data_IF_130427084063
#
_entry.id   IF_130427084063
#
_cell.length_a   1.000
_cell.length_b   1.000
_cell.length_c   1.000
_cell.angle_alpha   90.00
_cell.angle_beta   90.00
_cell.angle_gamma   90.00
#
_symmetry.space_group_name_H-M   'P 1'
#
loop_
_entity.id
_entity.type
_entity.pdbx_description
1 polymer ?
#
# COMPACT_ATOMS: atom_id res chain seq x y z
N UNK A 1 4.81 22.57 8.99
CA UNK A 1 4.13 22.06 8.78
C UNK A 1 3.49 22.53 7.22
N UNK A 2 3.70 21.60 6.37
CA UNK A 2 3.07 21.80 5.18
C UNK A 2 1.56 20.99 5.32
N UNK A 3 0.11 21.69 4.92
CA UNK A 3 -1.19 20.64 5.16
C UNK A 3 -1.24 20.69 3.67
N UNK A 4 -1.03 19.03 3.76
CA UNK A 4 -1.75 18.51 2.59
C UNK A 4 -3.24 18.82 1.86
N UNK A 5 -3.77 19.18 0.84
CA UNK A 5 -4.96 19.11 0.32
C UNK A 5 -5.50 18.02 0.07
N UNK A 6 -7.06 17.62 0.78
CA UNK A 6 -7.04 16.04 0.27
C UNK A 6 -7.36 15.91 -1.20
N UNK A 7 -7.60 17.05 -1.70
CA UNK A 7 -7.70 17.15 -3.21
C UNK A 7 -6.55 16.58 -3.91
N UNK A 8 -5.51 17.15 -3.49
CA UNK A 8 -4.00 17.06 -4.22
C UNK A 8 -3.33 15.76 -3.75
N UNK A 9 -3.84 15.07 -2.68
CA UNK A 9 -3.66 13.81 -2.56
C UNK A 9 -4.70 12.84 -3.25
N UNK A 10 -5.37 13.10 -2.81
CA UNK A 10 -6.57 12.16 -4.09
C UNK A 10 -6.18 12.32 -5.58
N UNK A 11 -6.03 13.43 -6.09
CA UNK A 11 -4.96 13.14 -7.47
C UNK A 11 -4.29 12.53 -7.75
N UNK A 12 -3.50 12.70 -6.89
CA UNK A 12 -2.36 11.66 -6.54
C UNK A 12 -1.95 10.05 -6.45
N UNK A 13 -2.99 9.65 -6.00
CA UNK A 13 -4.13 7.97 -5.29
C UNK A 13 -4.45 7.65 -6.82
N UNK A 14 -5.21 8.63 -7.51
CA UNK A 14 -6.25 8.17 -8.73
C UNK A 14 -5.13 7.86 -9.89
N UNK A 15 -4.18 8.65 -9.63
CA UNK A 15 -2.70 9.18 -10.73
C UNK A 15 -2.13 7.46 -10.55
N UNK A 16 -1.52 7.54 -9.31
CA UNK A 16 -1.26 5.45 -8.18
C UNK A 16 -2.12 4.61 -9.04
N UNK A 17 -3.26 4.49 -9.20
CA UNK A 17 -4.51 3.89 -9.87
C UNK A 17 -4.67 3.35 -8.58
N UNK A 18 -5.11 4.18 -7.37
CA UNK A 18 -5.91 3.72 -5.73
C UNK A 18 -7.32 3.69 -6.63
N UNK A 19 -8.20 2.79 -6.30
CA UNK A 19 -9.81 2.70 -6.50
C UNK A 19 -10.23 2.64 -4.74
N UNK A 20 -11.72 3.17 -4.76
CA UNK A 20 -12.37 2.71 -3.69
C UNK A 20 -12.55 1.12 -3.62
N UNK A 21 -12.37 0.88 -2.11
CA UNK A 21 -13.05 -0.70 -1.72
C UNK A 21 -13.53 -0.68 -0.81
N UNK A 22 -14.48 -1.25 -0.23
CA UNK A 22 -15.57 -1.14 0.70
C UNK A 22 -15.32 -2.30 1.03
N UNK A 23 -15.17 -2.66 2.24
CA UNK A 23 -15.21 -3.52 3.31
C UNK A 23 -16.08 -4.16 4.15
N UNK A 24 -16.81 -4.62 3.82
CA UNK A 24 -18.55 -4.64 4.28
C UNK A 24 -18.91 -5.22 5.58
N UNK A 25 -17.89 -6.24 6.04
CA UNK A 25 -17.94 -7.10 6.70
C UNK A 25 -17.43 -5.85 7.92
N UNK A 26 -16.69 -4.97 8.03
CA UNK A 26 -16.16 -3.56 8.60
C UNK A 26 -17.24 -2.38 8.60
N UNK A 27 -17.93 -2.48 7.57
CA UNK A 27 -18.62 -0.69 7.26
C UNK A 27 -17.39 -0.04 7.11
N UNK A 28 -16.13 -0.29 6.19
CA UNK A 28 -15.01 0.69 5.97
C UNK A 28 -14.98 0.85 4.65
N UNK A 29 -14.22 1.81 4.29
CA UNK A 29 -13.80 2.05 2.76
C UNK A 29 -12.75 2.80 2.66
N UNK A 30 -12.20 2.46 1.88
CA UNK A 30 -10.38 2.69 1.57
C UNK A 30 -10.51 2.95 0.09
N UNK A 31 -9.03 3.85 -0.36
CA UNK A 31 -8.49 4.11 -1.48
C UNK A 31 -7.89 2.87 -1.25
N UNK A 32 -7.55 1.75 -2.22
CA UNK A 32 -6.76 1.03 -1.72
C UNK A 32 -6.21 0.92 -3.75
N UNK A 33 -4.89 0.42 -3.81
CA UNK A 33 -3.98 -0.29 -4.85
C UNK A 33 -3.59 -1.59 -4.35
N UNK A 34 -3.18 -2.57 -5.00
CA UNK A 34 -2.56 -3.67 -4.98
C UNK A 34 -1.81 -4.26 -5.96
N UNK A 35 -1.07 -4.53 -5.55
CA UNK A 35 0.57 -5.04 -6.43
C UNK A 35 0.33 -6.64 -6.25
N UNK A 36 0.19 -7.59 -7.63
CA UNK A 36 0.43 -8.83 -7.46
C UNK A 36 1.40 -9.42 -8.73
N UNK A 37 2.29 -8.49 -9.32
CA UNK A 37 2.99 -8.83 -9.84
C UNK A 37 3.99 -9.26 -9.13
N UNK A 38 4.79 -10.43 -9.78
CA UNK A 38 5.94 -11.44 -8.71
C UNK A 38 6.84 -9.96 -8.88
N UNK A 39 7.56 -9.63 -9.54
CA UNK A 39 8.58 -8.70 -9.84
C UNK A 39 8.32 -7.71 -8.14
N UNK A 40 7.28 -6.45 -8.56
CA UNK A 40 7.66 -5.60 -8.02
C UNK A 40 7.34 -6.03 -6.60
N UNK A 41 6.21 -6.89 -6.10
CA UNK A 41 6.05 -7.39 -5.10
C UNK A 41 7.84 -7.79 -4.33
N UNK A 42 8.40 -8.48 -5.33
CA UNK A 42 10.13 -8.66 -4.30
C UNK A 42 10.81 -7.41 -4.47
N UNK A 43 10.25 -6.53 -4.89
CA UNK A 43 11.26 -5.41 -4.61
C UNK A 43 10.58 -4.83 -2.75
N UNK A 44 9.21 -4.80 -2.97
CA UNK A 44 8.84 -4.40 -1.32
C UNK A 44 8.84 -5.18 -0.45
N UNK A 45 9.16 -6.74 -1.17
CA UNK A 45 9.85 -7.76 -0.18
C UNK A 45 11.35 -7.15 0.87
N UNK A 46 11.74 -7.28 -0.79
CA UNK A 46 13.72 -6.49 -0.31
C UNK A 46 13.49 -5.37 0.67
N UNK A 47 12.72 -4.20 0.36
CA UNK A 47 12.96 -2.80 1.14
C UNK A 47 12.29 -2.80 2.69
N UNK A 48 11.32 -3.89 2.41
CA UNK A 48 10.99 -4.58 4.12
C UNK A 48 10.81 -5.44 5.30
N UNK A 49 11.31 -6.61 4.44
CA UNK A 49 11.97 -7.84 4.97
C UNK A 49 13.53 -7.73 5.35
N UNK A 50 13.83 -7.88 6.67
CA UNK A 50 15.24 -8.41 6.82
C UNK A 50 16.18 -9.40 5.96
N UNK A 51 17.08 -9.52 5.77
CA UNK A 51 17.81 -10.52 4.44
C UNK A 51 17.30 -11.99 5.36
N UNK A 52 17.59 -11.84 6.36
CA UNK A 52 17.40 -13.45 7.06
C UNK A 52 15.82 -13.79 6.76
N UNK A 53 14.97 -12.93 6.79
CA UNK A 53 13.43 -13.36 6.64
C UNK A 53 12.91 -13.23 5.09
N UNK A 54 14.30 -12.92 4.05
CA UNK A 54 14.35 -13.23 2.73
C UNK A 54 14.60 -14.63 2.23
N UNK A 55 15.38 -15.56 3.48
CA UNK A 55 16.11 -16.36 3.04
C UNK A 55 15.06 -17.62 3.82
N UNK A 56 14.09 -17.39 4.26
CA UNK A 56 12.99 -18.44 4.24
C UNK A 56 12.29 -18.51 2.40
N UNK A 57 11.91 -19.22 2.32
CA UNK A 57 11.36 -19.73 1.31
C UNK A 57 9.81 -19.37 0.93
N UNK A 58 9.81 -18.12 1.17
CA UNK A 58 8.17 -17.92 1.24
C UNK A 58 7.98 -17.97 -0.55
N UNK A 59 6.65 -18.85 -0.45
CA UNK A 59 5.86 -18.82 -1.62
C UNK A 59 5.30 -17.39 -2.06
N UNK A 60 6.16 -16.91 -2.94
CA UNK A 60 5.65 -15.55 -3.17
C UNK A 60 4.96 -15.32 -4.15
N UNK A 61 4.50 -16.63 -4.58
CA UNK A 61 3.60 -16.64 -6.32
C UNK A 61 1.97 -15.63 -6.02
N UNK A 62 1.64 -16.18 -5.02
CA UNK A 62 0.43 -15.51 -4.49
C UNK A 62 0.07 -14.39 -3.80
N UNK A 63 1.60 -13.75 -3.34
CA UNK A 63 1.65 -13.05 -2.51
C UNK A 63 1.33 -11.83 -2.83
N UNK A 64 0.55 -10.41 -2.51
CA UNK A 64 0.30 -9.60 -2.87
C UNK A 64 0.54 -8.37 -2.10
N UNK A 65 0.59 -7.67 -1.97
CA UNK A 65 1.37 -6.03 -1.36
C UNK A 65 0.27 -4.77 -1.66
N UNK A 66 -0.70 -4.96 -0.48
CA UNK A 66 -1.65 -3.30 -0.47
C UNK A 66 -1.43 -2.53 -0.03
N UNK A 67 -1.63 -1.34 -0.49
CA UNK A 67 -1.19 -0.03 0.24
C UNK A 67 -2.87 0.73 -0.15
N UNK A 68 -3.13 1.48 1.19
CA UNK A 68 -4.81 1.76 1.44
C UNK A 68 -4.45 3.01 2.59
N UNK A 69 -5.32 3.61 2.39
CA UNK A 69 -5.91 4.46 3.49
C UNK A 69 -7.58 4.78 3.38
N UNK A 70 -7.84 5.00 4.72
CA UNK A 70 -9.38 5.34 4.51
C UNK A 70 -9.76 6.33 3.95
N UNK A 71 -11.08 6.18 3.40
CA UNK A 71 -11.38 7.44 2.75
C UNK A 71 -11.92 9.12 3.26
N UNK A 72 -11.58 8.82 4.61
CA UNK A 72 -11.53 10.00 5.05
C UNK A 72 -9.58 10.55 5.66
N UNK A 73 -9.28 10.08 4.73
CA UNK A 73 -7.88 10.18 4.98
C UNK A 73 -7.15 9.94 6.46
N UNK A 74 -7.60 9.51 7.33
CA UNK A 74 -7.06 8.95 8.41
C UNK A 74 -5.99 8.33 9.28
N UNK A 75 -6.83 7.25 8.12
CA UNK A 75 -5.88 5.81 8.27
C UNK A 75 -5.08 4.98 7.23
N UNK A 76 -3.46 5.47 6.85
CA UNK A 76 -3.01 4.98 5.94
C UNK A 76 -2.38 3.62 6.49
N UNK A 77 -2.21 2.86 5.34
CA UNK A 77 -1.32 1.89 6.42
C UNK A 77 -0.84 1.03 4.58
N UNK A 78 -0.14 -0.24 4.97
CA UNK A 78 0.07 -0.96 3.63
C UNK A 78 0.26 -2.40 4.10
N UNK A 79 -0.01 -3.38 3.65
CA UNK A 79 -0.08 -4.85 4.03
C UNK A 79 0.45 -5.82 3.22
N UNK A 80 1.60 -6.99 3.12
CA UNK A 80 1.19 -8.25 2.53
C UNK A 80 -0.01 -8.56 2.84
N UNK A 81 -0.70 -9.41 2.03
CA UNK A 81 -1.67 -10.68 2.05
C UNK A 81 -1.26 -12.08 1.19
N UNK A 82 -1.90 -13.00 1.78
CA UNK A 82 -2.07 -14.38 1.32
C UNK A 82 -0.39 -15.40 2.17
N UNK A 83 -0.16 -15.36 3.54
CA UNK A 83 0.28 -15.93 4.55
C UNK A 83 1.45 -15.31 4.64
N UNK A 84 1.57 -13.81 5.03
CA UNK A 84 2.23 -12.79 5.26
C UNK A 84 1.76 -11.93 6.13
N UNK A 85 2.18 -11.75 7.44
CA UNK A 85 1.77 -10.85 8.52
C UNK A 85 3.01 -9.90 8.65
N UNK A 86 3.32 -9.05 7.65
CA UNK A 86 4.02 -7.74 7.57
C UNK A 86 2.63 -6.81 7.14
N UNK A 87 2.50 -5.89 8.23
CA UNK A 87 1.81 -4.75 8.25
C UNK A 87 2.54 -3.37 8.60
N UNK A 88 2.13 -2.48 8.24
CA UNK A 88 2.46 -1.00 8.61
C UNK A 88 1.31 -0.36 8.71
N UNK A 89 1.03 0.63 9.98
CA UNK A 89 0.23 1.67 9.66
C UNK A 89 1.45 3.16 9.63
N UNK A 90 1.51 4.07 8.78
CA UNK A 90 2.21 5.11 8.54
C UNK A 90 1.60 6.55 9.79
N UNK A 91 2.77 6.80 10.35
CA UNK A 91 2.59 7.95 11.45
C UNK A 91 1.40 9.23 11.41
N UNK A 92 1.65 9.05 9.82
CA UNK A 92 0.82 10.23 9.41
C UNK A 92 0.84 10.01 8.08
N UNK A 93 0.05 11.16 7.35
CA UNK A 93 -0.68 11.14 6.18
C UNK A 93 0.51 11.84 5.23
N UNK A 94 1.77 12.49 5.36
CA UNK A 94 2.73 12.98 4.81
C UNK A 94 3.46 11.82 4.64
N UNK A 95 3.47 11.25 5.32
CA UNK A 95 4.91 9.84 5.53
C UNK A 95 4.15 8.93 4.44
N UNK A 96 2.68 8.70 3.94
CA UNK A 96 1.96 7.94 3.12
C UNK A 96 2.08 8.74 1.58
N UNK A 97 2.12 9.94 1.61
CA UNK A 97 2.17 10.78 0.39
C UNK A 97 2.73 10.55 -0.03
N UNK A 98 4.45 10.42 0.86
CA UNK A 98 5.94 10.68 0.18
C UNK A 98 6.21 9.16 -0.51
N UNK A 99 5.59 7.99 0.49
CA UNK A 99 5.42 6.35 -0.23
C UNK A 99 4.72 6.36 -1.27
N UNK A 100 3.81 7.34 -1.74
CA UNK A 100 2.74 7.54 -2.36
C UNK A 100 3.30 7.44 -4.00
N UNK A 101 4.42 8.72 -3.80
CA UNK A 101 4.62 9.37 -5.01
C UNK A 101 6.10 8.62 -5.62
N UNK A 102 6.70 7.34 -4.74
CA UNK A 102 8.03 6.34 -4.57
C UNK A 102 6.84 5.23 -5.04
N UNK A 103 5.76 4.43 -5.24
CA UNK A 103 5.18 3.75 -5.82
C UNK A 103 5.37 3.77 -7.60
N UNK A 104 5.26 2.39 -7.96
CA UNK A 104 5.22 3.06 -9.70
C UNK A 104 3.83 3.05 -9.94
N UNK A 105 4.00 3.83 -10.95
CA UNK A 105 2.56 4.11 -11.72
C UNK A 105 1.34 3.08 -12.23
N UNK A 106 0.46 3.46 -12.55
CA UNK A 106 -0.41 2.36 -12.82
C UNK A 106 0.15 1.90 -14.04
N UNK A 107 0.44 1.27 -14.46
CA UNK A 107 0.68 0.62 -15.96
C UNK A 107 -0.64 0.05 -16.76
N UNK A 108 -0.67 1.31 -17.59
CA UNK A 108 -1.96 1.16 -18.64
C UNK A 108 -2.39 -0.36 -18.89
#
# INVERSE_FOLDING_TARGET
MTVIKNDELLDLLKQKGFALKTYLDQGLTFYTVTYSDPGIVKEFFKKFYDEEQQEENIDNKDVQFVVEIQDNFESPQWCFTNGLEKHHMFENVFDFEEFVKELPDKQT
#
